data_IF_655234137088
#
_entry.id   IF_655234137088
#
_cell.length_a   1.000
_cell.length_b   1.000
_cell.length_c   1.000
_cell.angle_alpha   90.00
_cell.angle_beta   90.00
_cell.angle_gamma   90.00
#
_symmetry.space_group_name_H-M   'P 1'
#
loop_
_entity.id
_entity.type
_entity.pdbx_description
1 polymer ?
#
# COMPACT_ATOMS: atom_id res chain seq x y z
N UNK A 1 -1.36 -6.15 -37.46
CA UNK A 1 -2.32 -6.38 -38.53
C UNK A 1 -3.54 -5.90 -38.45
N UNK A 2 -4.51 -5.14 -39.42
CA UNK A 2 -3.68 -4.90 -40.50
C UNK A 2 -4.12 -3.42 -41.30
N UNK A 3 -3.71 -2.05 -40.25
CA UNK A 3 -4.27 -0.79 -41.06
C UNK A 3 -3.91 -0.99 -42.48
N UNK A 4 -3.45 -1.26 -43.30
CA UNK A 4 -3.29 -0.97 -44.65
C UNK A 4 -4.28 -1.81 -45.89
N UNK A 5 -4.62 -2.71 -44.98
CA UNK A 5 -5.38 -3.93 -45.40
C UNK A 5 -7.30 -2.96 -45.06
N UNK A 6 -7.33 -1.83 -44.26
CA UNK A 6 -8.48 -2.03 -43.63
C UNK A 6 -8.80 -0.22 -44.55
N UNK A 7 -7.40 0.44 -44.85
CA UNK A 7 -7.08 1.58 -45.70
C UNK A 7 -8.14 0.81 -47.59
N UNK A 8 -7.23 -0.62 -47.46
CA UNK A 8 -8.19 -0.57 -48.79
C UNK A 8 -9.19 -1.32 -48.97
N UNK A 9 -9.80 -2.07 -47.97
CA UNK A 9 -11.10 -2.20 -48.20
C UNK A 9 -12.10 -0.94 -48.21
N UNK A 10 -11.64 -0.16 -47.44
CA UNK A 10 -12.28 1.59 -47.26
C UNK A 10 -12.28 1.60 -48.51
N UNK A 11 -11.00 1.60 -49.75
CA UNK A 11 -11.21 2.20 -50.72
C UNK A 11 -11.91 1.17 -51.92
N UNK A 12 -12.14 -0.24 -51.60
CA UNK A 12 -12.78 -1.24 -52.69
C UNK A 12 -14.26 -0.71 -52.28
N UNK A 13 -14.74 -0.01 -51.20
CA UNK A 13 -16.15 -0.26 -50.70
C UNK A 13 -16.26 1.38 -50.76
N UNK A 14 -15.65 2.24 -51.60
CA UNK A 14 -16.22 3.43 -51.58
C UNK A 14 -17.03 3.82 -52.86
N UNK A 15 -17.80 4.50 -52.81
CA UNK A 15 -18.84 4.72 -53.82
C UNK A 15 -17.98 5.97 -54.49
N UNK A 16 -17.58 6.61 -54.31
CA UNK A 16 -16.90 7.55 -55.09
C UNK A 16 -16.20 7.49 -55.91
N UNK A 17 -15.20 6.96 -55.43
CA UNK A 17 -13.98 6.27 -56.12
C UNK A 17 -14.38 5.21 -57.60
N UNK A 18 -15.56 4.49 -57.14
CA UNK A 18 -15.99 3.22 -58.50
C UNK A 18 -17.20 4.14 -59.25
N UNK A 19 -18.02 5.06 -58.96
CA UNK A 19 -18.41 5.97 -59.27
C UNK A 19 -18.21 6.78 -60.60
N UNK A 20 -16.92 7.51 -59.97
CA UNK A 20 -16.01 8.90 -60.54
C UNK A 20 -15.16 7.80 -61.80
N UNK A 21 -14.48 6.59 -61.43
CA UNK A 21 -13.89 5.49 -62.22
C UNK A 21 -14.70 5.21 -63.63
N UNK A 22 -16.10 4.67 -63.14
CA UNK A 22 -17.04 4.59 -64.14
C UNK A 22 -17.46 5.44 -65.23
N UNK A 23 -17.46 6.73 -64.42
CA UNK A 23 -17.89 8.24 -64.62
C UNK A 23 -16.75 8.51 -66.12
N UNK A 24 -15.53 8.47 -65.73
CA UNK A 24 -14.39 8.39 -66.58
C UNK A 24 -14.38 7.27 -67.47
N UNK A 25 -14.38 5.69 -67.62
CA UNK A 25 -14.84 4.76 -68.42
C UNK A 25 -15.57 5.18 -69.45
N UNK A 26 -16.86 5.83 -68.84
CA UNK A 26 -18.30 5.98 -69.84
C UNK A 26 -17.85 7.15 -71.00
N UNK A 27 -17.42 8.59 -70.40
CA UNK A 27 -16.76 9.15 -71.31
C UNK A 27 -16.06 8.98 -72.34
N UNK A 28 -14.76 8.22 -71.87
CA UNK A 28 -13.72 7.71 -72.47
C UNK A 28 -14.74 6.74 -73.41
N UNK A 29 -15.43 6.14 -73.14
CA UNK A 29 -16.06 5.15 -74.27
C UNK A 29 -16.81 5.89 -75.02
N UNK A 30 -17.99 7.29 -75.04
CA UNK A 30 -18.56 8.07 -75.67
C UNK A 30 -17.30 8.73 -76.76
N UNK A 31 -16.22 9.20 -76.30
CA UNK A 31 -15.14 9.61 -77.43
C UNK A 31 -14.43 9.00 -78.39
N UNK A 32 -14.78 7.65 -78.03
CA UNK A 32 -14.20 6.43 -78.92
C UNK A 32 -14.61 5.68 -80.05
N UNK A 33 -16.18 6.42 -79.92
CA UNK A 33 -17.18 6.54 -81.41
C UNK A 33 -17.47 5.26 -81.41
N UNK A 34 -17.93 4.66 -80.34
CA UNK A 34 -18.74 3.77 -80.52
C UNK A 34 -20.02 3.66 -81.03
N UNK A 35 -21.02 3.07 -82.07
CA UNK A 35 -22.17 2.92 -82.77
C UNK A 35 -23.27 3.50 -81.38
N UNK A 36 -23.85 4.33 -81.48
CA UNK A 36 -24.58 4.76 -80.64
C UNK A 36 -23.87 6.03 -79.88
N UNK A 37 -22.40 6.33 -79.84
CA UNK A 37 -22.26 7.26 -78.92
C UNK A 37 -22.91 8.67 -79.59
N UNK A 38 -23.51 9.44 -80.24
CA UNK A 38 -24.35 10.31 -80.96
C UNK A 38 -25.10 10.91 -80.14
N UNK A 39 -26.01 10.20 -79.58
CA UNK A 39 -26.67 9.83 -78.24
C UNK A 39 -26.45 10.17 -77.32
N UNK A 40 -25.77 9.56 -76.92
CA UNK A 40 -24.89 9.50 -75.39
C UNK A 40 -24.06 11.11 -75.45
N UNK A 41 -23.47 11.58 -76.26
CA UNK A 41 -22.83 12.85 -76.57
C UNK A 41 -23.69 13.81 -76.18
N UNK A 42 -24.62 13.89 -77.00
CA UNK A 42 -25.95 14.93 -77.04
C UNK A 42 -26.32 14.85 -75.36
N UNK A 43 -27.12 13.59 -74.92
CA UNK A 43 -27.34 13.74 -73.64
C UNK A 43 -26.90 13.55 -72.62
N UNK A 44 -25.55 13.31 -72.44
CA UNK A 44 -24.63 13.21 -70.91
C UNK A 44 -23.40 13.95 -71.49
N UNK A 45 -22.85 14.52 -72.44
CA UNK A 45 -21.63 15.82 -72.62
C UNK A 45 -22.17 16.76 -73.58
N UNK A 46 -23.42 17.23 -74.05
CA UNK A 46 -23.30 18.23 -74.19
C UNK A 46 -23.37 19.80 -73.18
N UNK A 47 -23.74 19.31 -72.92
CA UNK A 47 -24.16 20.79 -71.50
C UNK A 47 -23.15 19.92 -69.92
N UNK A 48 -22.44 21.33 -69.30
CA UNK A 48 -21.78 21.16 -68.00
C UNK A 48 -22.55 20.68 -67.11
N UNK A 49 -24.02 20.97 -67.07
CA UNK A 49 -24.88 19.96 -66.02
C UNK A 49 -25.15 18.71 -66.07
N UNK A 50 -25.26 18.38 -67.64
CA UNK A 50 -25.03 16.83 -67.74
C UNK A 50 -23.89 16.10 -67.61
N UNK A 51 -22.94 16.76 -67.81
CA UNK A 51 -21.79 16.13 -67.42
C UNK A 51 -21.44 15.56 -65.42
N UNK A 52 -22.21 16.77 -64.59
CA UNK A 52 -22.47 16.59 -63.05
C UNK A 52 -23.73 15.26 -62.91
N UNK A 53 -24.75 15.61 -63.27
CA UNK A 53 -25.80 14.74 -63.14
C UNK A 53 -25.32 13.14 -63.74
N UNK A 54 -24.57 13.41 -64.82
CA UNK A 54 -23.92 11.43 -65.03
C UNK A 54 -22.93 11.52 -63.96
N UNK A 55 -22.41 12.22 -63.60
CA UNK A 55 -21.41 11.84 -62.23
C UNK A 55 -22.13 11.25 -60.81
N UNK A 56 -23.42 12.22 -60.90
CA UNK A 56 -23.72 11.55 -59.43
C UNK A 56 -24.71 10.43 -60.10
N UNK A 57 -25.18 10.04 -61.03
CA UNK A 57 -25.53 8.65 -61.15
C UNK A 57 -24.78 7.81 -61.12
N UNK A 58 -23.62 7.48 -62.01
CA UNK A 58 -22.50 6.37 -61.46
C UNK A 58 -22.42 6.30 -59.92
N UNK A 59 -22.35 7.29 -59.06
CA UNK A 59 -21.38 7.46 -58.02
C UNK A 59 -22.87 7.16 -56.80
N UNK A 60 -24.21 7.03 -57.53
CA UNK A 60 -25.37 6.66 -57.05
C UNK A 60 -25.45 5.31 -56.97
N UNK A 61 -25.47 4.52 -58.15
CA UNK A 61 -25.31 3.65 -59.19
C UNK A 61 -24.25 2.67 -58.68
N UNK A 62 -22.85 2.96 -57.96
CA UNK A 62 -22.22 2.30 -57.49
C UNK A 62 -22.62 2.35 -55.80
N UNK A 63 -23.02 2.85 -55.40
CA UNK A 63 -23.22 2.69 -53.73
C UNK A 63 -24.11 1.84 -53.95
N UNK A 64 -25.42 2.02 -54.69
CA UNK A 64 -26.42 0.55 -54.77
C UNK A 64 -25.62 -0.37 -55.66
N UNK A 65 -24.84 -0.67 -56.03
CA UNK A 65 -24.39 -2.07 -56.52
C UNK A 65 -23.20 -2.62 -55.65
N UNK A 66 -22.47 -1.81 -54.54
CA UNK A 66 -21.66 -1.93 -53.94
C UNK A 66 -22.70 -3.09 -52.64
N UNK A 67 -23.94 -2.08 -52.51
CA UNK A 67 -24.96 -2.35 -51.30
C UNK A 67 -25.46 -3.95 -51.63
N UNK A 68 -25.95 -3.63 -52.86
CA UNK A 68 -26.76 -5.06 -53.21
C UNK A 68 -25.75 -6.54 -53.39
N UNK A 69 -24.24 -6.32 -53.71
CA UNK A 69 -23.22 -7.49 -53.20
C UNK A 69 -23.06 -7.67 -51.72
N UNK A 70 -23.72 -6.64 -51.10
CA UNK A 70 -22.94 -7.25 -49.25
C UNK A 70 -24.27 -7.54 -49.24
N UNK A 71 -25.25 -7.17 -49.27
CA UNK A 71 -27.10 -7.84 -49.11
C UNK A 71 -27.00 -8.86 -49.82
N UNK A 72 -26.41 -9.51 -51.21
CA UNK A 72 -26.49 -10.71 -51.53
C UNK A 72 -25.33 -11.78 -50.58
N UNK A 73 -24.44 -11.33 -50.63
CA UNK A 73 -23.48 -12.07 -49.82
C UNK A 73 -24.52 -12.56 -48.67
N UNK A 74 -24.69 -11.51 -47.74
CA UNK A 74 -25.18 -12.14 -46.00
C UNK A 74 -26.29 -13.09 -46.53
N UNK A 75 -26.80 -12.69 -47.34
CA UNK A 75 -28.34 -13.54 -47.91
C UNK A 75 -28.02 -15.09 -48.18
N UNK A 76 -27.03 -15.35 -48.76
CA UNK A 76 -26.61 -16.49 -48.74
C UNK A 76 -25.69 -16.98 -47.33
N UNK A 77 -25.51 -16.45 -46.72
CA UNK A 77 -24.11 -16.82 -45.60
C UNK A 77 -25.11 -17.22 -44.43
N UNK A 78 -26.66 -16.68 -44.30
CA UNK A 78 -27.07 -17.31 -43.44
C UNK A 78 -27.57 -18.31 -43.00
N UNK A 79 -27.38 -19.32 -43.80
CA UNK A 79 -27.32 -20.95 -44.02
C UNK A 79 -26.15 -21.67 -43.28
N UNK A 80 -25.13 -20.78 -43.18
CA UNK A 80 -24.42 -21.31 -42.13
C UNK A 80 -24.56 -21.54 -40.53
N UNK A 81 -24.46 -22.73 -40.34
CA UNK A 81 -24.58 -23.09 -38.86
C UNK A 81 -23.55 -22.65 -37.79
N UNK A 82 -23.82 -21.43 -37.50
CA UNK A 82 -22.70 -20.82 -36.63
C UNK A 82 -22.42 -20.99 -35.17
N UNK A 83 -23.68 -21.35 -34.36
CA UNK A 83 -23.34 -22.14 -33.34
C UNK A 83 -23.45 -23.18 -32.90
N UNK A 84 -24.13 -24.42 -33.38
CA UNK A 84 -24.21 -25.54 -33.63
C UNK A 84 -25.38 -25.83 -32.81
N UNK A 85 -26.17 -27.36 -32.94
CA UNK A 85 -27.52 -27.54 -32.40
C UNK A 85 -27.66 -26.82 -30.82
N UNK A 86 -28.72 -26.73 -30.55
CA UNK A 86 -28.83 -26.37 -29.37
C UNK A 86 -29.58 -27.54 -28.53
N UNK A 87 -28.47 -27.49 -27.26
CA UNK A 87 -28.58 -29.04 -26.31
C UNK A 87 -30.02 -29.24 -25.77
N UNK A 88 -30.29 -30.61 -25.81
CA UNK A 88 -31.71 -30.70 -25.43
C UNK A 88 -31.61 -30.61 -23.69
N UNK A 89 -32.82 -29.61 -23.08
CA UNK A 89 -33.01 -28.97 -22.10
C UNK A 89 -32.47 -27.40 -21.65
N UNK A 90 -31.89 -27.38 -22.74
CA UNK A 90 -31.02 -25.76 -23.10
C UNK A 90 -29.59 -25.57 -22.72
N UNK A 91 -29.15 -24.84 -22.31
CA UNK A 91 -27.54 -25.12 -21.85
C UNK A 91 -27.36 -23.65 -20.86
N UNK A 92 -26.27 -23.53 -19.98
CA UNK A 92 -26.55 -22.66 -19.03
C UNK A 92 -26.04 -21.35 -19.07
N UNK A 93 -26.16 -20.20 -18.84
CA UNK A 93 -26.05 -18.55 -19.28
C UNK A 93 -24.61 -18.86 -19.22
N UNK A 94 -23.77 -19.61 -18.51
CA UNK A 94 -22.23 -19.47 -18.54
C UNK A 94 -21.74 -19.79 -19.63
N UNK A 95 -22.42 -20.90 -20.58
CA UNK A 95 -21.73 -21.41 -21.80
C UNK A 95 -21.84 -19.89 -23.10
N UNK A 96 -23.02 -19.24 -22.73
CA UNK A 96 -22.90 -17.50 -23.43
C UNK A 96 -21.85 -17.13 -23.85
N UNK A 97 -20.60 -17.04 -22.72
CA UNK A 97 -18.93 -16.68 -23.38
C UNK A 97 -18.30 -17.45 -23.88
N UNK A 98 -18.47 -18.82 -24.32
CA UNK A 98 -18.32 -19.67 -25.16
C UNK A 98 -18.50 -19.62 -26.54
N UNK A 99 -20.00 -19.61 -26.06
CA UNK A 99 -20.50 -18.68 -27.74
C UNK A 99 -19.85 -17.25 -28.41
N UNK A 100 -19.38 -16.59 -27.58
CA UNK A 100 -18.56 -15.19 -27.67
C UNK A 100 -17.44 -15.62 -28.22
N UNK A 101 -16.84 -16.34 -27.60
CA UNK A 101 -15.38 -16.61 -28.05
C UNK A 101 -15.14 -17.32 -29.23
N UNK A 102 -16.62 -18.31 -29.50
CA UNK A 102 -16.84 -19.06 -30.97
C UNK A 102 -16.94 -17.84 -32.07
N UNK A 103 -18.19 -16.80 -31.96
CA UNK A 103 -18.13 -15.60 -32.67
C UNK A 103 -17.00 -14.95 -32.80
N UNK A 104 -16.21 -14.47 -32.15
CA UNK A 104 -15.27 -13.99 -32.18
C UNK A 104 -13.74 -14.46 -32.71
N UNK A 105 -13.86 -15.75 -33.31
CA UNK A 105 -12.71 -16.33 -34.29
C UNK A 105 -13.44 -16.66 -35.09
N UNK A 106 -14.77 -15.99 -36.02
CA UNK A 106 -14.69 -15.94 -37.56
C UNK A 106 -13.99 -15.00 -38.12
N UNK A 107 -13.52 -14.77 -39.13
CA UNK A 107 -12.78 -13.87 -40.22
C UNK A 107 -13.75 -12.20 -40.10
N UNK A 108 -12.70 -11.10 -39.87
CA UNK A 108 -12.92 -9.66 -39.39
C UNK A 108 -14.18 -9.52 -40.60
N UNK A 109 -14.61 -10.14 -41.34
CA UNK A 109 -15.55 -9.49 -42.47
C UNK A 109 -16.87 -10.43 -42.22
N UNK A 110 -16.73 -11.27 -41.72
CA UNK A 110 -18.09 -12.22 -40.71
C UNK A 110 -18.65 -11.52 -39.97
N UNK A 111 -17.60 -11.11 -38.41
CA UNK A 111 -17.95 -10.60 -37.46
C UNK A 111 -18.98 -9.08 -37.79
N UNK A 112 -18.92 -8.11 -39.07
CA UNK A 112 -19.67 -7.34 -39.61
C UNK A 112 -21.06 -7.73 -39.84
N UNK A 113 -21.13 -8.86 -41.06
CA UNK A 113 -22.36 -9.55 -41.10
C UNK A 113 -23.42 -9.30 -39.98
N UNK A 114 -24.52 -8.92 -40.44
CA UNK A 114 -25.93 -8.70 -39.62
C UNK A 114 -26.34 -9.52 -38.60
N UNK A 115 -26.10 -10.95 -38.84
CA UNK A 115 -26.46 -12.23 -38.11
C UNK A 115 -25.43 -12.19 -36.83
N UNK A 116 -24.10 -12.31 -37.38
CA UNK A 116 -23.00 -12.70 -36.57
C UNK A 116 -23.22 -11.09 -35.24
N UNK A 117 -23.79 -9.96 -35.97
CA UNK A 117 -23.11 -8.59 -35.38
C UNK A 117 -24.43 -8.62 -33.85
N UNK A 118 -25.54 -9.18 -34.57
CA UNK A 118 -26.60 -9.43 -33.32
C UNK A 118 -27.03 -10.52 -32.64
N UNK A 119 -26.40 -11.78 -33.35
CA UNK A 119 -26.13 -13.24 -32.24
C UNK A 119 -24.59 -12.16 -31.17
N UNK A 120 -23.38 -11.94 -31.44
CA UNK A 120 -23.46 -11.65 -30.40
C UNK A 120 -23.35 -10.41 -29.55
N UNK A 121 -24.02 -9.48 -30.28
CA UNK A 121 -25.07 -8.51 -28.59
C UNK A 121 -25.75 -9.16 -27.81
N UNK A 122 -26.64 -10.07 -28.86
CA UNK A 122 -28.06 -11.48 -27.39
C UNK A 122 -27.17 -12.11 -26.72
N UNK A 123 -25.96 -12.37 -27.00
CA UNK A 123 -25.02 -13.41 -25.98
C UNK A 123 -24.53 -12.16 -25.04
N UNK A 124 -23.69 -10.86 -25.79
CA UNK A 124 -23.08 -9.79 -24.85
C UNK A 124 -23.93 -9.73 -23.52
N UNK A 125 -25.72 -9.50 -23.83
CA UNK A 125 -26.23 -9.17 -22.86
C UNK A 125 -26.62 -10.18 -22.35
N UNK A 126 -26.89 -11.70 -22.44
CA UNK A 126 -27.05 -11.95 -21.65
C UNK A 126 -26.02 -12.58 -21.00
N UNK A 127 -24.82 -12.44 -21.26
CA UNK A 127 -23.26 -12.79 -20.26
C UNK A 127 -23.91 -11.82 -19.14
N UNK A 128 -23.91 -10.25 -19.39
CA UNK A 128 -24.06 -9.22 -18.67
C UNK A 128 -25.22 -9.10 -17.41
N UNK A 129 -26.04 -9.67 -18.01
CA UNK A 129 -27.33 -9.68 -17.19
C UNK A 129 -27.10 -10.88 -15.97
N UNK A 130 -26.60 -12.29 -16.40
CA UNK A 130 -26.31 -13.84 -16.27
C UNK A 130 -28.32 -14.06 -16.35
N UNK A 131 -28.76 -13.59 -16.89
CA UNK A 131 -29.73 -13.93 -16.83
C UNK A 131 -30.35 -14.13 -18.76
N UNK A 132 -31.54 -14.87 -19.25
CA UNK A 132 -31.63 -14.92 -21.09
C UNK A 132 -33.14 -14.09 -20.30
N UNK A 133 -34.03 -13.49 -19.51
CA UNK A 133 -35.17 -12.70 -18.97
C UNK A 133 -34.90 -11.50 -19.80
N UNK A 134 -35.97 -10.72 -20.72
CA UNK A 134 -36.13 -9.86 -21.72
C UNK A 134 -34.68 -10.13 -22.64
N UNK A 135 -34.54 -10.99 -23.14
CA UNK A 135 -33.57 -11.44 -24.72
C UNK A 135 -34.14 -11.57 -26.11
N UNK A 136 -35.75 -11.31 -25.91
CA UNK A 136 -36.62 -11.07 -27.14
C UNK A 136 -37.00 -9.05 -27.08
N UNK A 137 -36.76 -8.81 -25.87
CA UNK A 137 -37.12 -7.20 -25.97
C UNK A 137 -35.80 -6.58 -26.80
N UNK A 138 -34.29 -7.24 -26.28
CA UNK A 138 -33.36 -6.54 -27.15
C UNK A 138 -33.01 -7.34 -27.96
N UNK A 139 -33.32 -8.10 -28.38
CA UNK A 139 -33.56 -8.36 -29.62
C UNK A 139 -33.90 -7.77 -30.83
N UNK A 140 -35.22 -7.97 -30.59
CA UNK A 140 -36.26 -6.84 -31.23
C UNK A 140 -35.67 -5.33 -30.85
N UNK A 141 -35.12 -4.49 -30.39
CA UNK A 141 -34.86 -3.30 -29.83
C UNK A 141 -33.32 -3.46 -30.88
N UNK A 142 -32.50 -4.87 -30.77
CA UNK A 142 -30.99 -4.63 -32.13
C UNK A 142 -31.60 -4.77 -33.43
N UNK A 143 -32.96 -5.33 -33.72
CA UNK A 143 -33.33 -5.32 -35.18
C UNK A 143 -34.28 -3.97 -35.69
N UNK A 144 -34.72 -3.11 -34.69
CA UNK A 144 -35.15 -1.79 -35.10
C UNK A 144 -33.79 -1.01 -35.37
N UNK A 145 -32.30 -0.84 -34.63
CA UNK A 145 -31.55 -0.69 -34.84
C UNK A 145 -30.46 -0.83 -36.31
N UNK A 146 -30.73 -2.09 -36.49
CA UNK A 146 -30.46 -2.03 -37.46
C UNK A 146 -31.03 -1.68 -38.87
N UNK A 147 -32.44 -1.60 -38.98
CA UNK A 147 -33.31 -1.13 -39.42
C UNK A 147 -32.93 0.16 -39.88
N UNK A 148 -32.47 1.23 -38.33
CA UNK A 148 -32.21 2.61 -38.77
C UNK A 148 -31.10 2.87 -39.23
N UNK A 149 -29.57 1.79 -38.79
CA UNK A 149 -28.48 1.50 -39.91
C UNK A 149 -28.69 0.97 -41.47
N UNK A 150 -29.48 0.32 -42.04
CA UNK A 150 -29.94 0.08 -42.78
C UNK A 150 -30.76 1.69 -43.72
N UNK A 151 -31.12 2.44 -43.52
CA UNK A 151 -32.05 3.17 -43.91
C UNK A 151 -31.39 4.60 -43.62
N UNK A 152 -30.22 4.66 -42.86
CA UNK A 152 -28.45 5.66 -42.59
C UNK A 152 -27.55 5.42 -44.18
N UNK A 153 -27.76 4.38 -44.56
CA UNK A 153 -27.22 3.78 -45.25
C UNK A 153 -26.99 4.37 -46.59
N UNK A 154 -28.42 4.77 -47.13
CA UNK A 154 -29.07 5.25 -48.68
C UNK A 154 -28.63 6.40 -48.82
N UNK A 155 -28.40 7.36 -47.33
CA UNK A 155 -28.54 8.66 -47.35
C UNK A 155 -27.77 9.68 -48.93
N UNK A 156 -26.59 8.82 -49.01
CA UNK A 156 -25.89 9.41 -50.03
C UNK A 156 -26.63 9.40 -51.52
N UNK A 157 -27.08 8.05 -51.73
CA UNK A 157 -28.18 7.68 -53.07
C UNK A 157 -29.61 8.60 -53.12
N UNK A 158 -30.34 8.87 -51.69
CA UNK A 158 -31.42 9.46 -51.41
C UNK A 158 -31.31 10.83 -51.94
N UNK A 159 -29.71 11.69 -51.42
CA UNK A 159 -28.94 12.89 -51.88
C UNK A 159 -29.19 12.97 -53.17
N UNK A 160 -28.62 11.68 -53.89
CA UNK A 160 -28.17 12.02 -55.65
C UNK A 160 -29.97 12.05 -56.29
N UNK A 161 -30.85 10.95 -56.07
CA UNK A 161 -32.27 11.10 -56.03
C UNK A 161 -32.59 12.39 -56.45
N UNK A 162 -32.62 12.91 -55.04
CA UNK A 162 -33.36 14.64 -54.97
C UNK A 162 -32.55 15.54 -56.14
N UNK A 163 -30.96 15.66 -55.92
CA UNK A 163 -30.51 16.52 -56.38
C UNK A 163 -30.73 17.08 -57.74
N UNK A 164 -30.26 15.65 -58.24
CA UNK A 164 -30.28 15.33 -60.12
C UNK A 164 -31.55 16.04 -60.71
N UNK A 165 -33.06 15.90 -60.23
CA UNK A 165 -33.65 16.54 -60.93
C UNK A 165 -33.88 18.10 -60.54
N UNK A 166 -33.10 18.70 -59.73
CA UNK A 166 -32.78 20.12 -59.07
C UNK A 166 -31.73 20.42 -60.26
N UNK A 167 -30.77 19.69 -60.68
CA UNK A 167 -29.70 20.24 -61.55
C UNK A 167 -30.48 19.99 -62.98
N UNK A 168 -31.23 19.02 -63.49
CA UNK A 168 -32.00 19.70 -64.56
C UNK A 168 -32.98 20.56 -64.66
N UNK A 169 -33.12 20.69 -63.67
CA UNK A 169 -34.34 22.04 -63.86
C UNK A 169 -33.19 23.31 -64.01
N UNK A 170 -32.32 23.34 -63.29
CA UNK A 170 -31.31 24.12 -63.24
C UNK A 170 -30.88 24.24 -64.94
N UNK A 171 -30.48 23.22 -65.92
CA UNK A 171 -30.27 23.34 -67.07
C UNK A 171 -31.51 23.76 -67.92
N UNK A 172 -32.60 23.23 -67.46
CA UNK A 172 -33.99 24.49 -68.50
C UNK A 172 -33.87 25.53 -68.20
N UNK A 173 -33.27 26.21 -66.65
CA UNK A 173 -33.19 27.73 -66.50
C UNK A 173 -32.37 28.17 -67.75
N UNK A 174 -31.19 27.57 -67.45
CA UNK A 174 -30.10 27.87 -68.16
C UNK A 174 -29.84 28.38 -70.12
N UNK A 175 -30.89 26.76 -70.32
CA UNK A 175 -30.84 26.33 -71.68
C UNK A 175 -32.17 27.80 -72.20
N UNK A 176 -33.24 28.12 -71.47
CA UNK A 176 -34.31 29.36 -71.89
C UNK A 176 -33.51 30.39 -71.38
N UNK A 177 -32.51 30.48 -70.54
CA UNK A 177 -31.86 31.62 -70.53
C UNK A 177 -31.17 32.58 -71.72
N UNK A 178 -30.35 31.40 -71.90
CA UNK A 178 -29.22 31.46 -73.79
C UNK A 178 -29.95 31.42 -74.82
N UNK A 179 -31.23 31.15 -74.95
CA UNK A 179 -32.21 31.14 -75.82
C UNK A 179 -33.08 32.69 -76.12
N UNK A 180 -33.28 33.01 -74.86
CA UNK A 180 -34.02 34.67 -74.91
C UNK A 180 -32.55 35.06 -74.74
N UNK A 181 -31.88 35.15 -74.57
CA UNK A 181 -30.52 36.17 -74.86
C UNK A 181 -30.07 35.93 -76.49
N UNK A 182 -30.29 34.96 -77.18
CA UNK A 182 -29.98 34.87 -78.30
C UNK A 182 -31.21 35.75 -79.41
N UNK A 183 -32.40 35.74 -79.03
CA UNK A 183 -32.77 36.47 -79.94
C UNK A 183 -33.08 37.89 -80.19
N UNK A 184 -32.19 38.28 -81.21
CA UNK A 184 -31.76 39.39 -81.59
C UNK A 184 -33.26 40.11 -82.84
N UNK A 185 -33.73 41.06 -81.83
CA UNK A 185 -35.50 41.95 -82.49
C UNK A 185 -35.15 42.21 -83.83
N UNK A 186 -33.98 42.49 -84.76
CA UNK A 186 -33.89 43.11 -85.88
C UNK A 186 -33.73 41.95 -87.23
N UNK A 187 -33.19 40.68 -86.66
CA UNK A 187 -32.93 39.92 -87.39
C UNK A 187 -33.67 38.50 -86.82
N UNK A 188 -34.49 37.64 -87.08
CA UNK A 188 -34.85 36.96 -86.57
C UNK A 188 -34.90 35.45 -87.08
N UNK A 189 -34.32 35.70 -88.68
CA UNK A 189 -34.39 34.15 -89.04
C UNK A 189 -33.56 33.79 -88.91
N UNK A 190 -31.99 34.78 -89.12
CA UNK A 190 -30.85 34.14 -88.53
C UNK A 190 -30.57 33.50 -86.68
N UNK A 191 -31.59 34.12 -85.48
CA UNK A 191 -31.54 33.84 -84.41
C UNK A 191 -32.25 32.38 -84.16
N UNK A 192 -33.04 32.34 -84.82
CA UNK A 192 -33.64 31.00 -84.89
C UNK A 192 -33.23 29.77 -84.59
N UNK A 193 -31.86 29.37 -85.32
CA UNK A 193 -31.16 28.01 -85.23
C UNK A 193 -30.83 27.83 -83.81
N UNK A 194 -29.56 28.98 -83.41
CA UNK A 194 -29.77 29.74 -82.01
C UNK A 194 -30.33 29.07 -80.80
N UNK A 195 -31.53 29.76 -80.90
CA UNK A 195 -33.07 29.77 -80.43
C UNK A 195 -32.96 28.22 -79.95
N UNK A 196 -33.66 27.39 -80.92
CA UNK A 196 -33.73 26.07 -81.11
C UNK A 196 -32.90 25.25 -80.41
N UNK A 197 -31.45 25.42 -81.17
CA UNK A 197 -30.21 24.69 -79.96
C UNK A 197 -30.44 25.05 -78.51
N UNK A 198 -30.64 26.09 -78.19
CA UNK A 198 -30.16 26.63 -76.96
C UNK A 198 -31.91 26.15 -75.83
N UNK A 199 -32.99 25.63 -76.99
CA UNK A 199 -33.82 25.05 -76.33
C UNK A 199 -33.77 23.63 -75.94
N UNK A 200 -33.13 23.29 -77.27
CA UNK A 200 -32.44 21.58 -77.35
C UNK A 200 -32.09 21.62 -75.86
N UNK A 201 -31.21 22.20 -75.40
CA UNK A 201 -30.20 22.03 -74.66
C UNK A 201 -31.06 21.79 -73.23
N UNK A 202 -32.15 22.65 -73.04
CA UNK A 202 -33.06 23.00 -72.16
C UNK A 202 -33.74 21.85 -71.82
N UNK A 203 -34.34 21.66 -72.79
CA UNK A 203 -35.21 20.19 -72.90
C UNK A 203 -34.42 18.55 -72.30
N UNK A 204 -33.02 18.62 -72.75
CA UNK A 204 -32.25 17.80 -72.85
C UNK A 204 -31.74 17.83 -71.20
N UNK A 205 -31.21 18.22 -70.94
CA UNK A 205 -30.93 18.70 -69.68
C UNK A 205 -32.25 17.83 -68.41
N UNK A 206 -33.31 18.64 -68.55
CA UNK A 206 -34.30 17.71 -67.93
C UNK A 206 -34.87 16.67 -68.42
N UNK A 207 -34.83 15.88 -69.21
CA UNK A 207 -35.24 14.37 -69.66
C UNK A 207 -33.97 13.36 -69.30
N UNK A 208 -32.57 13.95 -69.34
CA UNK A 208 -31.85 13.38 -68.95
C UNK A 208 -31.70 13.25 -67.37
N UNK A 209 -32.20 14.37 -66.41
CA UNK A 209 -32.05 14.42 -64.95
C UNK A 209 -33.09 13.32 -64.54
N UNK A 210 -34.53 13.58 -65.33
CA UNK A 210 -35.58 12.62 -64.50
C UNK A 210 -35.04 11.10 -65.29
N UNK A 211 -34.29 10.58 -66.46
CA UNK A 211 -34.73 9.34 -66.56
C UNK A 211 -33.30 8.82 -65.18
N UNK A 212 -32.58 9.60 -65.16
CA UNK A 212 -31.18 8.99 -64.37
C UNK A 212 -31.90 8.84 -63.35
N UNK A 213 -32.72 9.62 -62.81
CA UNK A 213 -32.70 9.40 -61.21
C UNK A 213 -33.99 8.54 -60.90
N UNK A 214 -35.03 8.27 -62.02
CA UNK A 214 -35.94 7.45 -61.92
C UNK A 214 -35.03 6.14 -62.02
N UNK A 215 -34.11 5.86 -62.49
CA UNK A 215 -33.13 4.70 -62.09
C UNK A 215 -32.73 3.97 -61.33
N UNK A 216 -32.22 5.41 -60.59
CA UNK A 216 -31.55 5.46 -59.21
C UNK A 216 -32.89 4.73 -58.27
N UNK A 217 -33.98 5.70 -58.29
CA UNK A 217 -35.02 5.33 -57.43
C UNK A 217 -35.16 4.03 -57.33
N UNK A 218 -35.70 3.53 -58.71
CA UNK A 218 -35.78 2.12 -59.16
C UNK A 218 -34.74 1.08 -58.17
N UNK A 219 -33.67 1.56 -59.25
CA UNK A 219 -32.40 1.16 -58.25
C UNK A 219 -32.29 0.40 -56.75
N UNK A 220 -32.45 1.82 -55.99
CA UNK A 220 -32.68 1.86 -54.89
C UNK A 220 -33.86 1.28 -54.08
N UNK A 221 -34.82 1.08 -54.48
CA UNK A 221 -36.01 -0.01 -53.91
C UNK A 221 -35.83 -0.87 -54.07
N UNK A 222 -35.59 -1.37 -55.04
CA UNK A 222 -35.23 -3.25 -55.04
C UNK A 222 -33.82 -3.68 -54.06
N UNK A 223 -33.03 -2.44 -53.84
CA UNK A 223 -32.07 -3.18 -52.77
C UNK A 223 -32.48 -2.80 -51.61
N UNK A 224 -33.24 -1.76 -50.95
CA UNK A 224 -34.01 -1.67 -49.80
C UNK A 224 -34.56 -2.97 -49.39
N UNK A 225 -36.00 -3.39 -50.67
CA UNK A 225 -36.44 -4.13 -50.63
C UNK A 225 -36.05 -5.44 -49.68
N UNK A 226 -34.83 -5.86 -51.12
CA UNK A 226 -33.79 -6.73 -50.72
C UNK A 226 -32.90 -6.48 -49.02
N UNK A 227 -32.48 -5.83 -48.81
CA UNK A 227 -31.86 -5.59 -47.42
C UNK A 227 -33.29 -5.78 -46.20
N UNK A 228 -34.40 -5.00 -46.60
CA UNK A 228 -35.28 -5.16 -45.56
C UNK A 228 -35.56 -6.72 -45.27
N UNK A 229 -35.83 -7.63 -46.54
CA UNK A 229 -36.12 -9.02 -46.34
C UNK A 229 -35.11 -10.07 -45.95
N UNK A 230 -33.79 -9.54 -45.99
CA UNK A 230 -32.69 -9.69 -44.71
C UNK A 230 -32.51 -9.40 -43.76
N UNK A 231 -33.06 -8.45 -43.30
CA UNK A 231 -32.95 -7.89 -41.47
C UNK A 231 -34.14 -8.72 -41.00
N UNK A 232 -35.54 -9.83 -41.57
CA UNK A 232 -36.63 -10.20 -40.99
C UNK A 232 -35.79 -11.70 -41.15
N UNK A 233 -35.11 -12.36 -42.24
CA UNK A 233 -34.84 -13.50 -42.07
C UNK A 233 -33.36 -13.34 -41.21
N UNK A 234 -32.72 -12.32 -40.92
CA UNK A 234 -31.35 -12.68 -39.81
C UNK A 234 -32.22 -12.26 -38.34
N UNK A 235 -33.59 -11.74 -37.83
CA UNK A 235 -34.09 -11.55 -36.98
C UNK A 235 -34.62 -13.16 -36.34
N UNK A 236 -35.82 -13.73 -37.46
CA UNK A 236 -35.99 -15.38 -37.66
C UNK A 236 -34.89 -16.17 -37.25
N UNK A 237 -33.99 -15.84 -38.01
CA UNK A 237 -32.86 -16.52 -37.52
C UNK A 237 -32.32 -16.66 -36.20
N UNK A 238 -31.99 -15.31 -35.58
CA UNK A 238 -31.33 -15.06 -34.43
C UNK A 238 -32.36 -15.53 -33.08
N UNK A 239 -34.11 -15.48 -33.52
CA UNK A 239 -34.55 -16.17 -32.74
C UNK A 239 -34.74 -17.61 -32.35
N UNK A 240 -34.63 -18.06 -33.48
CA UNK A 240 -34.37 -19.44 -33.57
C UNK A 240 -32.88 -20.00 -32.96
N UNK A 241 -31.92 -19.16 -32.80
CA UNK A 241 -30.88 -19.50 -32.34
C UNK A 241 -30.31 -19.05 -30.30
N UNK A 242 -31.19 -18.27 -30.56
CA UNK A 242 -30.99 -17.69 -29.17
C UNK A 242 -32.27 -17.62 -27.75
N UNK A 243 -33.66 -17.92 -28.63
CA UNK A 243 -34.61 -18.05 -27.84
C UNK A 243 -34.90 -19.55 -27.76
N UNK A 244 -34.57 -19.58 -26.09
CA UNK A 244 -34.96 -21.33 -25.43
C UNK A 244 -34.05 -22.12 -25.64
N UNK A 245 -32.48 -21.47 -26.12
CA UNK A 245 -31.16 -21.50 -26.30
C UNK A 245 -30.92 -22.02 -24.97
N UNK A 246 -30.89 -20.77 -23.96
CA UNK A 246 -30.76 -20.73 -22.57
C UNK A 246 -31.78 -21.50 -21.34
N UNK A 247 -31.01 -22.06 -20.14
CA UNK A 247 -31.86 -22.78 -19.09
C UNK A 247 -32.68 -21.07 -18.52
N UNK A 248 -34.04 -21.40 -18.80
CA UNK A 248 -34.81 -20.30 -18.34
C UNK A 248 -35.60 -21.01 -17.69
N UNK A 249 -35.38 -20.74 -16.01
CA UNK A 249 -35.45 -20.92 -14.53
C UNK A 249 -37.16 -20.89 -14.83
N UNK A 250 -38.00 -21.44 -15.32
CA UNK A 250 -39.31 -21.80 -15.34
C UNK A 250 -40.07 -22.10 -14.17
N UNK A 251 -40.94 -21.06 -14.10
CA UNK A 251 -41.79 -20.79 -12.54
C UNK A 251 -42.82 -21.96 -12.16
N UNK A 252 -41.95 -23.33 -12.11
CA UNK A 252 -42.66 -24.05 -11.42
C UNK A 252 -42.07 -24.65 -10.29
N UNK A 253 -42.22 -25.25 -9.36
CA UNK A 253 -42.00 -25.89 -7.93
C UNK A 253 -40.66 -25.80 -8.03
N UNK A 254 -39.74 -26.46 -9.14
CA UNK A 254 -38.60 -26.34 -9.14
C UNK A 254 -37.57 -25.11 -8.87
N UNK A 255 -38.08 -24.30 -9.91
CA UNK A 255 -37.69 -22.49 -9.94
C UNK A 255 -37.55 -22.12 -8.34
N UNK A 256 -38.32 -22.61 -7.70
CA UNK A 256 -38.30 -22.19 -6.17
C UNK A 256 -37.00 -22.54 -5.52
N UNK A 257 -37.18 -24.01 -6.26
CA UNK A 257 -35.58 -24.87 -5.39
C UNK A 257 -34.39 -24.13 -6.54
N UNK A 258 -34.39 -23.82 -7.17
CA UNK A 258 -33.16 -23.15 -7.76
C UNK A 258 -32.98 -21.69 -7.60
N UNK A 259 -34.48 -21.43 -7.11
CA UNK A 259 -33.79 -19.76 -6.51
C UNK A 259 -33.58 -20.11 -4.79
N UNK A 260 -34.02 -20.51 -4.27
CA UNK A 260 -33.41 -20.98 -2.63
C UNK A 260 -31.67 -21.49 -3.32
N UNK A 261 -31.82 -22.36 -4.04
CA UNK A 261 -30.12 -22.89 -4.12
C UNK A 261 -29.31 -21.21 -4.54
N UNK A 262 -29.75 -20.71 -5.44
CA UNK A 262 -29.20 -19.60 -5.85
C UNK A 262 -28.85 -18.58 -5.09
N UNK A 263 -30.02 -18.66 -4.06
CA UNK A 263 -29.79 -17.53 -2.54
C UNK A 263 -29.17 -18.25 -1.38
N UNK A 264 -28.53 -19.51 -1.19
CA UNK A 264 -27.41 -20.48 -1.15
C UNK A 264 -26.16 -19.99 -1.63
N UNK A 265 -26.14 -20.17 -2.84
CA UNK A 265 -24.73 -19.65 -3.33
C UNK A 265 -24.32 -18.48 -3.06
N UNK A 266 -25.38 -17.94 -3.90
CA UNK A 266 -24.75 -16.15 -3.01
C UNK A 266 -24.75 -15.93 -1.49
N UNK A 267 -25.16 -16.61 -0.22
CA UNK A 267 -25.12 -16.58 0.80
C UNK A 267 -23.26 -17.40 1.47
N UNK A 268 -23.24 -18.27 0.84
CA UNK A 268 -22.08 -18.71 0.31
C UNK A 268 -20.73 -17.64 0.21
N UNK A 269 -21.18 -17.24 -0.98
CA UNK A 269 -20.10 -16.43 -1.30
C UNK A 269 -20.09 -14.78 -0.66
N UNK A 270 -21.52 -14.36 -0.27
CA UNK A 270 -21.29 -13.29 1.02
C UNK A 270 -20.42 -13.55 1.87
N UNK A 271 -20.28 -14.41 2.84
CA UNK A 271 -19.83 -15.43 4.02
C UNK A 271 -18.43 -15.15 3.40
N UNK A 272 -18.25 -15.68 2.30
CA UNK A 272 -16.15 -15.94 1.93
C UNK A 272 -16.20 -14.40 1.99
N UNK A 273 -16.50 -13.56 1.13
CA UNK A 273 -16.48 -12.27 1.14
C UNK A 273 -16.22 -11.18 2.48
N UNK A 274 -17.40 -12.10 3.91
CA UNK A 274 -17.22 -11.13 4.96
C UNK A 274 -16.07 -11.74 5.52
N UNK A 275 -15.65 -12.90 5.89
CA UNK A 275 -14.98 -13.95 6.15
C UNK A 275 -13.06 -13.08 5.69
N UNK A 276 -13.35 -13.08 4.55
CA UNK A 276 -11.72 -12.89 3.93
C UNK A 276 -12.01 -11.19 4.13
N UNK A 277 -13.02 -10.09 4.08
CA UNK A 277 -12.72 -8.80 5.23
C UNK A 277 -12.50 -8.77 6.20
N UNK A 278 -12.99 -9.72 7.26
CA UNK A 278 -12.83 -9.43 8.53
C UNK A 278 -11.32 -10.28 9.14
N UNK A 279 -10.87 -10.87 7.79
CA UNK A 279 -9.20 -11.24 7.60
C UNK A 279 -8.80 -9.76 7.61
N UNK A 280 -8.46 -9.13 6.71
CA UNK A 280 -8.04 -8.05 6.24
C UNK A 280 -7.93 -6.79 7.16
N UNK A 281 -9.15 -7.13 7.93
CA UNK A 281 -9.17 -5.84 9.38
C UNK A 281 -8.31 -6.41 10.41
N UNK A 282 -8.79 -7.62 10.67
CA UNK A 282 -8.17 -8.26 11.79
C UNK A 282 -6.39 -8.06 11.44
N UNK A 283 -6.34 -8.13 9.88
CA UNK A 283 -4.40 -8.09 9.86
C UNK A 283 -4.00 -6.73 10.14
N UNK A 284 -4.66 -5.91 9.42
CA UNK A 284 -4.81 -4.32 10.09
C UNK A 284 -4.36 -3.79 11.31
N UNK A 285 -5.43 -4.19 11.76
CA UNK A 285 -5.72 -4.50 13.40
C UNK A 285 -4.54 -4.63 14.13
N UNK A 286 -4.18 -6.07 13.94
CA UNK A 286 -3.12 -6.51 14.84
C UNK A 286 -1.74 -5.27 13.70
N UNK A 287 -1.31 -5.45 12.88
CA UNK A 287 -0.09 -4.35 12.62
C UNK A 287 -0.37 -2.81 13.15
N UNK A 288 -1.77 -2.29 13.33
CA UNK A 288 -1.67 -0.98 13.83
C UNK A 288 -1.68 -1.24 15.42
N UNK A 289 -1.98 -2.28 16.13
CA UNK A 289 -1.25 -2.42 17.45
C UNK A 289 -0.18 -2.68 17.89
N UNK A 290 0.35 -3.67 17.20
CA UNK A 290 1.93 -3.98 16.88
C UNK A 290 2.44 -3.02 16.70
N UNK A 291 2.25 -1.51 16.21
CA UNK A 291 3.05 -0.25 15.52
C UNK A 291 2.85 0.56 17.19
N UNK A 292 1.84 0.79 17.31
CA UNK A 292 1.33 1.15 18.64
C UNK A 292 2.19 0.76 20.14
N UNK A 293 2.31 -0.73 20.58
CA UNK A 293 3.32 -1.20 21.23
C UNK A 293 4.82 -0.98 21.24
N UNK A 294 5.16 -0.82 19.76
CA UNK A 294 6.54 -0.67 19.17
C UNK A 294 6.78 1.05 19.82
N UNK A 295 5.58 1.84 19.79
CA UNK A 295 6.38 3.45 20.03
C UNK A 295 5.88 3.49 21.67
N UNK A 296 5.32 3.14 21.67
CA UNK A 296 4.86 2.83 23.28
C UNK A 296 6.15 2.29 24.17
N UNK A 297 6.73 1.64 23.74
CA UNK A 297 8.25 1.15 24.17
C UNK A 297 9.26 2.02 24.26
N UNK A 298 8.77 2.45 23.16
CA UNK A 298 10.27 3.29 22.44
C UNK A 298 10.35 4.87 23.35
N UNK A 299 8.98 4.98 23.89
CA UNK A 299 8.96 6.22 24.92
C UNK A 299 8.44 6.15 26.03
N UNK A 300 8.92 4.41 26.42
CA UNK A 300 8.90 4.17 27.86
C UNK A 300 10.21 4.03 27.92
N UNK A 301 11.17 3.70 27.06
CA UNK A 301 12.47 3.73 26.79
C UNK A 301 13.25 4.62 27.32
N UNK A 302 13.10 5.78 26.49
CA UNK A 302 13.34 7.28 26.51
C UNK A 302 12.91 8.08 27.53
N UNK A 303 11.87 7.43 28.22
CA UNK A 303 11.53 8.54 29.73
C UNK A 303 12.38 7.62 30.66
N UNK A 304 12.87 6.21 30.78
CA UNK A 304 13.38 5.62 31.33
C UNK A 304 14.62 6.14 31.22
N UNK A 305 15.14 6.33 30.00
CA UNK A 305 16.87 6.73 30.25
C UNK A 305 16.97 8.41 30.49
N UNK A 306 15.83 9.19 30.35
CA UNK A 306 15.91 10.30 30.82
C UNK A 306 15.83 10.74 32.28
N UNK A 307 14.88 9.43 33.36
CA UNK A 307 14.89 9.43 34.69
C UNK A 307 15.74 9.01 35.23
N UNK A 308 16.43 7.80 34.41
CA UNK A 308 17.87 7.22 35.05
C UNK A 308 18.79 8.47 35.19
N UNK A 309 18.96 8.95 33.91
CA UNK A 309 20.40 10.04 33.38
C UNK A 309 20.19 11.09 34.74
N UNK A 310 18.72 11.84 34.96
CA UNK A 310 17.93 12.85 35.65
C UNK A 310 18.74 12.37 37.40
N UNK A 311 18.33 11.05 37.99
CA UNK A 311 18.49 10.39 39.11
C UNK A 311 19.96 10.40 39.65
N UNK A 312 20.26 10.01 38.44
CA UNK A 312 22.46 10.00 38.31
C UNK A 312 22.65 11.58 38.45
N UNK A 313 22.07 12.24 38.00
CA UNK A 313 22.96 13.91 37.99
C UNK A 313 22.63 14.58 39.25
N UNK A 314 21.40 14.02 40.04
CA UNK A 314 21.03 14.69 41.04
C UNK A 314 21.67 14.00 42.45
N UNK A 315 21.92 12.89 42.17
CA UNK A 315 22.45 11.66 43.02
C UNK A 315 23.94 12.13 43.10
N UNK A 316 24.96 12.28 41.90
CA UNK A 316 25.98 13.11 41.87
C UNK A 316 26.01 14.48 42.68
N UNK A 317 25.03 15.25 41.96
CA UNK A 317 25.08 16.34 42.72
C UNK A 317 25.08 16.72 44.40
N UNK A 318 24.16 15.80 44.64
CA UNK A 318 23.89 16.05 46.36
C UNK A 318 24.92 14.96 47.00
N UNK A 319 25.99 13.82 46.40
CA UNK A 319 27.02 13.35 46.59
C UNK A 319 28.64 14.44 46.90
N UNK A 320 28.33 15.03 45.91
CA UNK A 320 29.06 16.60 45.61
C UNK A 320 29.18 17.15 46.84
N UNK A 321 27.33 17.48 47.19
CA UNK A 321 27.50 18.59 48.41
C UNK A 321 27.79 17.31 49.33
N UNK A 322 27.50 16.54 49.69
CA UNK A 322 27.70 15.67 51.04
C UNK A 322 29.57 15.36 51.31
N UNK A 323 30.02 15.57 50.36
CA UNK A 323 31.56 15.61 49.82
C UNK A 323 32.20 16.84 50.56
N UNK A 324 31.50 17.92 49.73
CA UNK A 324 31.57 19.78 50.67
C UNK A 324 31.54 19.57 52.05
N UNK A 325 30.74 19.49 52.37
CA UNK A 325 29.94 19.21 54.17
C UNK A 325 30.93 18.32 54.87
N UNK A 326 31.03 17.04 54.21
CA UNK A 326 32.33 16.19 54.86
C UNK A 326 33.48 16.96 54.86
N UNK A 327 33.89 17.91 54.15
CA UNK A 327 35.44 18.13 54.10
C UNK A 327 35.06 19.76 55.02
N UNK A 328 34.41 20.48 54.71
CA UNK A 328 34.14 21.69 56.25
C UNK A 328 34.11 20.68 57.35
N UNK A 329 32.98 20.04 57.58
CA UNK A 329 33.41 19.51 58.84
C UNK A 329 34.32 18.47 59.19
N UNK A 330 35.61 17.90 58.27
CA UNK A 330 36.77 17.79 58.92
C UNK A 330 37.58 19.12 59.12
N UNK A 331 37.93 19.71 58.22
CA UNK A 331 38.63 20.91 58.64
C UNK A 331 38.39 21.53 59.77
N UNK A 332 37.17 21.93 60.07
CA UNK A 332 36.40 22.13 61.56
C UNK A 332 37.19 21.43 62.85
N UNK A 333 36.61 20.33 62.18
CA UNK A 333 37.53 19.28 63.09
C UNK A 333 38.64 18.94 64.07
N UNK A 334 39.64 19.41 62.72
CA UNK A 334 40.65 19.45 62.87
C UNK A 334 41.52 21.34 63.03
N UNK A 335 40.70 22.00 62.75
CA UNK A 335 40.86 23.17 63.88
C UNK A 335 40.73 23.05 65.12
N UNK A 336 39.43 22.91 65.63
CA UNK A 336 39.49 22.27 67.07
C UNK A 336 40.37 21.61 67.72
N UNK A 337 41.17 20.50 67.00
CA UNK A 337 41.94 19.87 67.47
C UNK A 337 43.39 20.93 67.82
N UNK A 338 43.96 21.72 66.72
CA UNK A 338 44.96 22.26 67.03
C UNK A 338 45.01 23.36 67.78
N UNK A 339 43.35 24.12 68.32
CA UNK A 339 42.78 24.67 69.27
C UNK A 339 43.26 24.23 70.91
N UNK A 340 42.54 22.60 70.77
CA UNK A 340 42.78 21.80 71.93
C UNK A 340 44.31 21.53 71.86
N UNK A 341 45.08 21.43 70.69
CA UNK A 341 46.14 21.26 70.83
C UNK A 341 47.22 22.31 71.24
N UNK A 342 47.09 23.53 71.29
CA UNK A 342 47.21 24.78 71.57
C UNK A 342 47.22 25.34 73.02
N UNK A 343 45.76 25.35 73.17
CA UNK A 343 45.63 25.15 74.83
C UNK A 343 46.26 24.41 76.03
N UNK A 344 46.30 23.13 75.58
CA UNK A 344 46.89 22.18 76.20
C UNK A 344 48.58 22.44 76.33
N UNK A 345 49.19 22.96 75.12
CA UNK A 345 50.20 22.91 75.28
C UNK A 345 50.54 24.72 76.17
N UNK A 346 49.34 25.37 76.01
CA UNK A 346 49.58 26.24 77.29
C UNK A 346 49.45 26.43 78.29
N UNK A 347 48.67 25.30 78.91
CA UNK A 347 48.65 24.72 80.32
C UNK A 347 50.02 23.98 80.24
N UNK A 348 50.77 23.18 79.73
CA UNK A 348 51.94 22.23 79.47
C UNK A 348 53.16 23.57 80.35
N UNK A 349 52.78 24.84 79.30
CA UNK A 349 53.88 25.79 79.98
C UNK A 349 53.39 26.74 81.49
N UNK A 350 52.56 26.53 82.12
CA UNK A 350 51.90 27.02 83.04
C UNK A 350 52.18 26.29 84.00
N UNK A 351 51.68 24.53 84.01
CA UNK A 351 52.27 23.23 84.97
C UNK A 351 53.58 23.46 85.03
N UNK A 352 54.63 23.89 83.74
CA UNK A 352 56.03 23.43 84.00
C UNK A 352 56.59 24.67 84.83
N UNK A 353 56.39 26.09 84.64
CA UNK A 353 56.16 27.24 85.13
C UNK A 353 55.87 26.81 87.02
N UNK A 354 54.70 27.00 87.25
CA UNK A 354 53.99 26.13 88.95
C UNK A 354 55.30 24.91 89.00
N UNK A 355 56.09 24.26 88.47
CA UNK A 355 56.71 22.88 88.62
C UNK A 355 57.83 23.85 88.91
N UNK A 356 58.66 24.61 88.32
CA UNK A 356 59.55 25.22 88.61
C UNK A 356 60.47 25.69 89.75
N UNK A 357 58.56 26.86 89.86
CA UNK A 357 58.68 27.94 91.55
C UNK A 357 58.22 26.82 92.63
N UNK A 358 57.66 25.78 92.42
CA UNK A 358 58.25 23.96 93.59
C UNK A 358 59.18 24.19 93.87
N UNK A 359 59.64 23.79 92.34
CA UNK A 359 61.62 23.45 93.14
C UNK A 359 62.15 24.65 93.58
N UNK A 360 61.90 25.46 93.22
CA UNK A 360 62.41 26.58 93.93
C UNK A 360 62.02 26.46 95.57
N UNK A 361 60.90 26.43 95.84
CA UNK A 361 60.36 26.20 97.10
C UNK A 361 60.66 25.08 98.04
N UNK A 362 61.22 24.09 97.11
CA UNK A 362 61.64 22.65 97.54
C UNK A 362 63.00 22.91 97.99
N UNK A 363 64.49 23.54 97.14
CA UNK A 363 65.63 24.39 97.53
C UNK A 363 65.67 24.87 98.62
N UNK A 364 64.81 25.97 98.70
CA UNK A 364 64.28 26.49 100.12
C UNK A 364 64.04 26.22 101.16
N UNK A 365 63.58 25.05 101.18
CA UNK A 365 62.59 24.12 102.48
C UNK A 365 64.24 23.25 102.93
N UNK A 366 64.94 22.72 101.40
CA UNK A 366 65.84 21.66 101.75
C UNK A 366 67.48 22.70 102.44
N UNK A 367 67.23 23.67 102.40
CA UNK A 367 68.08 24.66 103.07
C UNK A 367 67.76 24.75 104.90
N UNK A 368 66.57 24.64 104.73
CA UNK A 368 65.86 24.68 106.10
C UNK A 368 66.49 23.30 106.70
N UNK A 369 66.48 23.00 106.13
CA UNK A 369 66.75 21.07 106.55
C UNK A 369 67.95 20.61 106.95
N UNK A 370 68.65 21.62 106.44
CA UNK A 370 70.32 21.67 106.44
C UNK A 370 70.78 22.27 107.88
N UNK A 371 69.97 23.79 107.97
CA UNK A 371 70.35 24.15 109.27
C UNK A 371 69.62 23.49 110.37
N UNK A 372 68.63 22.70 110.46
CA UNK A 372 68.05 21.56 111.76
C UNK A 372 69.13 20.80 111.71
N UNK A 373 69.28 20.05 110.78
CA UNK A 373 70.67 19.16 111.04
C UNK A 373 71.83 19.28 111.92
N UNK A 374 72.76 20.19 111.87
CA UNK A 374 73.70 21.19 112.60
C UNK A 374 73.35 21.10 114.37
N UNK A 375 72.07 21.28 114.28
CA UNK A 375 71.61 20.68 115.92
C UNK A 375 71.82 19.47 116.52
N UNK A 376 72.01 18.27 115.90
CA UNK A 376 71.26 16.62 116.32
C UNK A 376 73.30 16.40 116.65
N UNK A 377 74.38 16.89 115.71
CA UNK A 377 75.86 16.37 115.92
C UNK A 377 76.98 17.41 117.12
N UNK A 378 75.57 18.11 117.61
CA UNK A 378 75.92 18.98 119.41
C UNK A 378 75.56 17.38 120.36
N UNK A 379 75.08 16.67 120.26
CA UNK A 379 74.07 15.79 121.18
C UNK A 379 74.89 14.36 121.66
N UNK A 380 75.79 14.68 120.33
CA UNK A 380 76.69 13.35 120.42
C UNK A 380 77.71 12.82 120.99
N UNK A 381 78.59 14.19 121.06
CA UNK A 381 79.33 14.39 122.12
C UNK A 381 79.94 14.52 123.90
N UNK A 382 78.16 14.70 124.09
CA UNK A 382 77.81 14.39 125.28
C UNK A 382 77.56 12.38 125.60
N UNK A 383 77.58 11.60 124.77
CA UNK A 383 76.91 10.68 125.41
C UNK A 383 78.04 9.66 125.23
N UNK A 384 78.92 9.98 124.53
CA UNK A 384 80.04 8.89 124.24
C UNK A 384 81.16 9.03 125.31
N UNK A 385 81.26 9.25 126.57
CA UNK A 385 82.19 9.40 127.46
C UNK A 385 81.46 8.34 128.76
N UNK A 386 80.21 8.07 128.43
CA UNK A 386 80.17 7.22 129.72
C UNK A 386 79.92 5.75 129.32
N UNK A 387 80.16 5.38 128.81
CA UNK A 387 80.21 4.07 128.29
C UNK A 387 81.08 3.00 128.04
N UNK A 388 82.32 3.66 128.46
CA UNK A 388 83.48 3.39 128.55
C UNK A 388 84.14 2.48 129.39
N UNK A 389 82.89 2.20 130.25
CA UNK A 389 82.72 1.48 131.76
C UNK A 389 82.55 -0.20 132.01
N UNK A 390 83.06 -1.10 132.43
CA UNK A 390 83.34 -2.55 132.43
C UNK A 390 82.36 -3.73 131.25
N UNK A 391 83.23 -4.27 131.33
CA UNK A 391 83.29 -6.33 131.36
C UNK A 391 83.23 -6.57 129.81
N UNK A 392 83.32 -8.20 129.78
CA UNK A 392 82.94 -8.99 128.98
C UNK A 392 83.45 -10.65 129.06
N UNK A 393 83.77 -11.05 127.74
CA UNK A 393 83.82 -12.68 127.32
C UNK A 393 83.16 -13.76 128.36
N UNK A 394 82.50 -15.21 127.94
CA UNK A 394 83.21 -15.97 126.75
C UNK A 394 82.27 -17.41 126.87
N UNK A 395 81.88 -18.84 126.60
CA UNK A 395 83.00 -19.19 124.72
C UNK A 395 81.70 -20.23 124.28
N UNK A 396 82.16 -21.54 123.46
CA UNK A 396 80.94 -22.67 123.27
C UNK A 396 81.84 -23.89 122.56
N UNK A 397 80.77 -24.61 122.30
CA UNK A 397 81.18 -25.59 121.43
C UNK A 397 80.57 -27.44 121.58
N UNK A 398 80.18 -28.33 121.16
CA UNK A 398 79.72 -29.08 119.76
C UNK A 398 79.59 -30.07 119.66
N UNK A 399 78.46 -30.79 119.32
CA UNK A 399 77.95 -32.22 118.35
C UNK A 399 77.41 -32.44 117.41
N UNK A 400 77.47 -32.90 116.71
CA UNK A 400 76.54 -34.18 116.57
C UNK A 400 76.40 -35.39 114.89
N UNK A 401 76.72 -36.74 115.02
CA UNK A 401 76.93 -37.21 114.23
C UNK A 401 77.77 -37.44 112.61
N UNK A 402 78.07 -38.80 111.89
CA UNK A 402 77.79 -39.20 111.04
C UNK A 402 78.23 -40.81 110.91
N UNK A 403 77.54 -42.07 109.64
CA UNK A 403 77.64 -43.16 109.98
C UNK A 403 77.33 -44.20 110.55
N UNK A 404 76.98 -45.44 110.18
CA UNK A 404 76.34 -46.56 110.58
C UNK A 404 77.25 -48.17 110.25
N UNK A 405 77.91 -48.90 110.56
CA UNK A 405 78.51 -50.22 110.70
C UNK A 405 79.02 -50.54 111.84
N UNK A 406 79.29 -51.69 112.29
CA UNK A 406 78.67 -52.96 111.56
C UNK A 406 77.86 -54.20 112.82
N UNK A 407 77.24 -53.30 114.00
CA UNK A 407 76.42 -53.96 114.85
C UNK A 407 75.32 -54.00 114.38
N UNK A 408 74.63 -55.57 113.85
CA UNK A 408 74.69 -56.63 114.59
C UNK A 408 76.03 -57.89 113.38
N UNK A 409 76.99 -58.29 113.43
CA UNK A 409 77.69 -59.42 113.25
C UNK A 409 79.18 -59.63 114.37
N UNK A 410 78.44 -59.38 115.28
CA UNK A 410 79.27 -60.13 116.67
C UNK A 410 80.68 -59.60 116.34
N UNK A 411 81.37 -58.95 116.65
CA UNK A 411 80.77 -57.68 116.82
C UNK A 411 80.09 -57.29 118.14
N UNK A 412 80.70 -57.94 119.42
CA UNK A 412 81.75 -57.92 119.93
C UNK A 412 82.50 -56.17 120.11
N UNK A 413 81.63 -55.45 119.42
CA UNK A 413 81.97 -54.46 119.42
C UNK A 413 80.48 -53.33 119.10
N UNK A 414 79.77 -52.36 119.53
CA UNK A 414 78.66 -52.29 120.28
C UNK A 414 77.92 -50.89 120.36
N UNK A 415 76.70 -50.51 120.82
CA UNK A 415 76.03 -49.71 121.07
C UNK A 415 75.86 -48.36 120.14
N UNK A 416 74.92 -47.66 120.59
CA UNK A 416 73.55 -47.37 121.04
C UNK A 416 72.83 -46.61 121.36
N UNK A 417 71.68 -46.06 120.77
CA UNK A 417 70.40 -45.56 120.66
C UNK A 417 70.34 -44.12 121.02
N UNK A 418 69.32 -43.44 121.54
CA UNK A 418 68.10 -43.02 120.44
C UNK A 418 67.15 -41.50 120.74
N UNK A 419 66.78 -40.98 119.87
CA UNK A 419 64.95 -40.36 120.22
C UNK A 419 65.09 -39.02 120.79
N UNK A 420 63.76 -38.06 120.92
CA UNK A 420 62.88 -37.88 119.86
C UNK A 420 61.90 -36.54 120.37
N UNK A 421 60.92 -36.62 119.22
CA UNK A 421 59.41 -35.55 119.61
C UNK A 421 59.00 -34.46 120.68
N UNK A 422 57.78 -33.82 121.03
CA UNK A 422 56.73 -33.15 119.55
C UNK A 422 56.25 -32.07 120.07
N UNK A 423 54.45 -31.37 119.31
CA UNK A 423 54.52 -30.41 119.09
C UNK A 423 53.05 -30.03 119.81
N UNK A 424 52.31 -28.64 120.05
CA UNK A 424 51.05 -28.35 120.28
C UNK A 424 50.70 -27.28 119.36
N UNK A 425 49.29 -26.67 119.36
CA UNK A 425 48.61 -25.39 118.73
C UNK A 425 47.59 -24.64 119.57
N UNK A 426 46.79 -23.83 119.90
CA UNK A 426 45.76 -23.09 119.32
C UNK A 426 45.55 -21.42 119.26
N UNK A 427 44.06 -20.74 119.23
CA UNK A 427 44.07 -19.46 119.01
C UNK A 427 42.72 -19.14 118.32
N UNK A 428 42.40 -17.76 118.96
CA UNK A 428 40.84 -17.05 118.60
C UNK A 428 41.45 -15.61 117.95
N UNK A 429 40.19 -14.44 117.89
CA UNK A 429 38.86 -14.62 116.78
C UNK A 429 38.50 -12.95 116.71
N UNK A 430 38.16 -12.42 115.49
CA UNK A 430 36.99 -12.08 115.51
C UNK A 430 37.11 -10.11 115.60
N UNK A 431 36.71 -9.41 114.62
CA UNK A 431 35.64 -8.37 114.20
C UNK A 431 36.22 -6.98 115.13
N UNK A 432 36.05 -6.01 114.82
CA UNK A 432 35.11 -5.45 113.67
C UNK A 432 34.80 -3.75 113.79
N UNK A 433 34.39 -3.21 112.52
CA UNK A 433 33.61 -2.24 112.12
C UNK A 433 34.23 -0.51 112.20
N UNK A 434 34.12 0.06 111.17
CA UNK A 434 33.81 1.56 111.40
C UNK A 434 34.95 3.24 111.57
N UNK A 435 35.27 3.54 110.54
CA UNK A 435 34.63 4.98 110.68
C UNK A 435 35.19 6.15 112.11
N UNK A 436 35.92 6.71 111.88
CA UNK A 436 35.50 8.34 111.45
C UNK A 436 36.40 8.82 110.37
#
# INVERSE_FOLDING_TARGET
MNKTNDLAQALFRSPILWGGLASAGFFALIHTGVPGSDLLMRYCAGHPVEYIETVMFFVGLAALLIKAIDVSAQSRALADPLLGPVPRGGQPVAAAEELIVRLRRLPPRRQKEYLVHRMYKGLEYVCRRNSPEALDEELRYLADLDADRAHAGYGLVRAAIWAIPILGFLGTVIGITMAVASLSPQNLESSMPTVVAALGVAFDTTAQALALSMILFFTQFFVDRAESNLLGAVGDRVEDELLGRFETVTAGPDGQLVAIRKMGEALVAATEQLVQRQAELWQASIEATQQRAVRSMDAAGQQLQKSVAAALADSLKAHAQSLVEAEQSAVEKNRRQWEQIREALGRYGETLAAMQNSLVEKAEVLGRAADATGQVAKMEDTLNRNLAALAGAKNFEQTVMSLAAAIHLLNARLGDAPAAAPTVHLGPSRRSSQAA
#
